data_IF_082165826916
#
_entry.id   IF_082165826916
#
_cell.length_a   1.000
_cell.length_b   1.000
_cell.length_c   1.000
_cell.angle_alpha   90.00
_cell.angle_beta   90.00
_cell.angle_gamma   90.00
#
_symmetry.space_group_name_H-M   'P 1'
#
loop_
_entity.id
_entity.type
_entity.pdbx_description
1 polymer ?
#
# COMPACT_ATOMS: atom_id res chain seq x y z
N UNK A 1 18.06 1.10 -8.61
CA UNK A 1 17.03 -0.02 -7.76
C UNK A 1 16.56 1.03 -6.89
N UNK A 2 15.36 1.50 -7.67
CA UNK A 2 14.82 2.66 -6.80
C UNK A 2 13.38 2.59 -6.77
N UNK A 3 12.56 1.77 -5.72
CA UNK A 3 11.34 1.64 -6.03
C UNK A 3 10.58 0.55 -6.26
N UNK A 4 11.38 -0.87 -5.85
CA UNK A 4 10.89 -1.73 -5.76
C UNK A 4 10.63 -2.25 -4.28
N UNK A 5 8.78 -3.32 -4.13
CA UNK A 5 8.89 -3.63 -3.53
C UNK A 5 9.95 -5.40 -2.97
N UNK A 6 10.64 -4.79 -1.80
CA UNK A 6 11.41 -6.09 -1.57
C UNK A 6 10.77 -7.18 -0.37
N UNK A 7 9.36 -7.18 -0.19
CA UNK A 7 8.59 -8.53 0.37
C UNK A 7 7.92 -9.49 -1.01
N UNK A 8 7.60 -10.53 -0.13
CA UNK A 8 6.94 -11.34 -0.39
C UNK A 8 5.33 -10.26 -1.15
N UNK A 9 4.96 -10.81 -2.53
CA UNK A 9 3.89 -9.90 -2.98
C UNK A 9 2.51 -10.29 -2.13
N UNK A 10 2.19 -9.07 -1.63
CA UNK A 10 0.75 -9.28 -0.77
C UNK A 10 -0.65 -9.48 -0.88
N UNK A 11 -1.30 -10.28 -0.41
CA UNK A 11 -2.19 -11.17 -1.30
C UNK A 11 -4.01 -10.57 -0.39
N UNK A 12 -3.57 -9.64 0.84
CA UNK A 12 -4.60 -9.01 1.21
C UNK A 12 -5.10 -7.95 1.96
N UNK A 13 -5.29 -6.77 1.99
CA UNK A 13 -5.22 -5.78 2.77
C UNK A 13 -5.46 -6.09 4.51
N UNK A 14 -4.71 -5.45 5.04
CA UNK A 14 -4.59 -5.41 6.17
C UNK A 14 -5.46 -4.40 6.97
N UNK A 15 -6.32 -4.00 6.86
CA UNK A 15 -7.45 -3.16 7.31
C UNK A 15 -8.69 -4.16 7.31
N UNK A 16 -9.22 -4.30 5.66
CA UNK A 16 -10.33 -4.92 6.32
C UNK A 16 -10.36 -6.76 5.53
N UNK A 17 -8.86 -7.07 5.20
CA UNK A 17 -8.93 -8.58 4.77
C UNK A 17 -9.54 -8.91 3.55
N UNK A 18 -9.99 -7.98 2.22
CA UNK A 18 -10.22 -8.23 1.16
C UNK A 18 -8.75 -8.65 0.94
N UNK A 19 -9.30 -9.36 -0.37
CA UNK A 19 -8.21 -9.61 -1.44
C UNK A 19 -7.41 -8.29 -2.34
N UNK A 20 -6.34 -7.88 -2.10
CA UNK A 20 -5.77 -6.99 -3.52
C UNK A 20 -5.39 -7.80 -4.64
N UNK A 21 -5.69 -6.90 -5.77
CA UNK A 21 -6.05 -6.65 -7.33
C UNK A 21 -5.31 -6.56 -7.88
N UNK A 22 -5.28 -4.96 -8.24
CA UNK A 22 -4.16 -4.37 -9.20
C UNK A 22 -2.92 -3.52 -8.59
N UNK A 23 -3.18 -3.11 -7.64
CA UNK A 23 -1.60 -2.09 -6.63
C UNK A 23 -2.61 -2.28 -5.24
N UNK A 24 -1.33 -1.83 -4.27
CA UNK A 24 -1.62 -1.58 -2.97
C UNK A 24 -0.60 -0.63 -2.69
N UNK A 25 -1.34 -0.09 -1.37
CA UNK A 25 -0.21 0.89 -0.51
C UNK A 25 0.75 0.88 0.51
N UNK A 26 1.28 0.78 0.56
CA UNK A 26 2.24 0.35 1.95
C UNK A 26 2.28 1.85 2.33
N UNK A 27 1.70 2.11 3.55
CA UNK A 27 1.01 3.80 3.83
C UNK A 27 0.49 3.78 5.59
N UNK A 28 1.05 5.04 5.87
CA UNK A 28 0.92 5.54 7.35
C UNK A 28 -0.61 5.30 7.39
N UNK A 29 -1.06 4.83 8.37
CA UNK A 29 -2.54 4.89 8.81
C UNK A 29 -2.80 5.64 10.08
N UNK A 30 -4.09 6.05 10.07
CA UNK A 30 -5.49 7.50 11.39
C UNK A 30 -4.82 5.84 12.43
N UNK A 31 -5.30 4.93 12.34
CA UNK A 31 -5.24 3.68 13.41
C UNK A 31 -4.07 3.40 14.08
N UNK A 32 -3.00 4.05 13.88
CA UNK A 32 -1.48 3.62 14.70
C UNK A 32 -0.11 3.34 13.39
N UNK A 33 -0.09 1.99 13.56
CA UNK A 33 1.03 1.56 12.67
C UNK A 33 0.94 1.51 10.91
N UNK A 34 2.14 1.57 10.22
CA UNK A 34 2.26 1.39 8.84
C UNK A 34 1.46 -0.18 8.50
N UNK A 35 1.04 0.15 7.40
CA UNK A 35 0.45 -1.03 6.74
C UNK A 35 0.38 -1.34 5.45
N UNK A 36 -0.02 -2.54 4.67
CA UNK A 36 -0.34 -2.51 2.95
C UNK A 36 -1.93 -2.61 3.16
N UNK A 37 -2.65 -1.94 2.36
CA UNK A 37 -3.73 -1.26 1.93
C UNK A 37 -4.06 -1.15 0.83
N UNK A 38 -5.54 -2.06 0.59
CA UNK A 38 -6.07 -1.81 -0.57
C UNK A 38 -6.31 -0.14 -1.02
N UNK A 39 -6.61 0.29 -1.68
CA UNK A 39 -6.77 1.71 -2.35
C UNK A 39 -8.47 2.42 -1.51
N UNK A 40 -9.41 1.51 -1.05
CA UNK A 40 -10.39 2.31 -0.52
C UNK A 40 -10.08 1.90 0.92
N UNK A 41 -9.30 1.09 1.40
CA UNK A 41 -9.31 1.26 3.07
C UNK A 41 -7.87 2.48 3.59
N UNK A 42 -7.15 2.84 2.15
CA UNK A 42 -5.90 4.10 2.20
C UNK A 42 -6.58 5.47 1.66
N UNK A 43 -7.89 5.23 1.07
CA UNK A 43 -8.29 6.48 1.13
C UNK A 43 -8.99 7.23 2.06
N UNK A 44 -9.65 6.00 2.77
CA UNK A 44 -10.27 6.29 4.31
C UNK A 44 -9.03 6.73 5.35
N UNK A 45 -8.70 6.07 5.36
CA UNK A 45 -7.88 5.36 6.87
C UNK A 45 -6.26 6.09 6.61
N UNK A 46 -6.07 6.44 5.17
CA UNK A 46 -4.43 6.84 4.71
C UNK A 46 -4.21 8.11 4.90
N UNK A 47 -2.58 8.63 4.80
CA UNK A 47 -2.27 10.06 4.96
C UNK A 47 -2.25 10.65 3.74
N UNK A 48 -2.43 9.91 2.26
CA UNK A 48 -2.30 10.14 1.20
C UNK A 48 -0.61 9.40 0.73
N UNK A 49 -0.54 10.01 -0.52
CA UNK A 49 0.93 9.61 -1.25
C UNK A 49 1.38 10.14 -1.26
N UNK A 50 3.31 10.02 -0.29
CA UNK A 50 4.60 10.81 -0.84
C UNK A 50 5.60 10.15 0.24
N UNK A 51 6.84 11.06 0.41
CA UNK A 51 7.90 10.93 2.00
C UNK A 51 6.80 10.49 3.44
N UNK A 52 7.11 10.12 3.68
CA UNK A 52 6.41 9.75 5.18
C UNK A 52 5.17 9.50 5.42
N UNK A 53 4.50 9.11 3.85
CA UNK A 53 3.11 9.16 4.14
C UNK A 53 2.53 7.49 3.44
N UNK A 54 2.44 7.10 2.35
CA UNK A 54 2.37 5.84 1.79
C UNK A 54 3.19 5.86 0.50
N UNK A 55 3.18 4.69 0.07
CA UNK A 55 4.03 4.40 -1.58
C UNK A 55 2.75 3.58 -2.27
N UNK A 56 2.55 3.51 -3.06
CA UNK A 56 1.36 2.82 -3.96
C UNK A 56 2.32 1.78 -4.96
N UNK A 57 2.36 0.51 -5.19
CA UNK A 57 3.12 -0.29 -6.05
C UNK A 57 1.54 -1.34 -6.68
N UNK A 58 2.61 -1.39 -7.99
CA UNK A 58 1.75 -2.45 -9.09
C UNK A 58 1.49 -3.63 -8.20
N UNK A 59 0.83 -4.53 -8.76
CA UNK A 59 0.55 -5.66 -7.46
C UNK A 59 1.63 -6.94 -7.86
N UNK A 60 1.33 -6.85 -9.57
CA UNK A 60 2.11 -8.19 -10.33
C UNK A 60 3.36 -7.73 -10.60
N UNK A 61 4.17 -6.46 -10.60
CA UNK A 61 5.14 -6.01 -11.14
C UNK A 61 6.38 -5.85 -9.67
N UNK A 62 5.24 -5.57 -8.61
CA UNK A 62 6.43 -4.99 -7.48
C UNK A 62 7.17 -3.59 -7.88
N UNK A 63 6.20 -2.83 -8.77
CA UNK A 63 7.22 -1.66 -8.69
C UNK A 63 5.93 -0.35 -8.38
N UNK A 64 6.92 0.25 -7.74
CA UNK A 64 6.59 1.75 -7.34
C UNK A 64 5.62 2.43 -8.53
N UNK A 65 4.34 2.90 -8.34
CA UNK A 65 3.88 3.62 -9.47
C UNK A 65 2.91 5.09 -8.63
N UNK A 66 3.29 5.33 -7.89
CA UNK A 66 3.27 6.26 -6.51
C UNK A 66 3.52 6.66 -5.76
N UNK A 67 3.36 7.51 -5.25
CA UNK A 67 4.03 8.35 -3.89
C UNK A 67 5.50 8.76 -4.16
#
# INVERSE_FOLDING_TARGET
MKGEWISPAPTECQLCHDPLKDSFIDGKTDLGPWGVMCLECHSVRGYGLGIGRGQQYDLKTLKKIGG
#
